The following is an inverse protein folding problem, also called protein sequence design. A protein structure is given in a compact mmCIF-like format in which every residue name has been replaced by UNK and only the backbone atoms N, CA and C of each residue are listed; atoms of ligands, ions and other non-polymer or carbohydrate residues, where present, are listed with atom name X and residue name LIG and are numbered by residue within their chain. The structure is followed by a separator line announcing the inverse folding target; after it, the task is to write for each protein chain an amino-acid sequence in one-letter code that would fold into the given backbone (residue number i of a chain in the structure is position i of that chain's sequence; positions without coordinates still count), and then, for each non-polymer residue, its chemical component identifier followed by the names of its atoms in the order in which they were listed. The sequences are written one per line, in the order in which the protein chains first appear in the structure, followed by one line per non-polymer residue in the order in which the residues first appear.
data_IF_069950935652
#
_entry.id   IF_069950935652
#
_cell.length_a   1.000
_cell.length_b   1.000
_cell.length_c   1.000
_cell.angle_alpha   90.00
_cell.angle_beta   90.00
_cell.angle_gamma   90.00
#
_symmetry.space_group_name_H-M   'P 1'
#
loop_
_entity.id
_entity.type
_entity.pdbx_description
1 polymer ?
#
# COMPACT_ATOMS: atom_id res chain seq x y z
N UNK A 1 -14.28 35.87 -12.70
CA UNK A 1 -13.71 35.40 -10.97
C UNK A 1 -14.66 33.44 -10.83
N UNK A 2 -13.94 32.68 -11.41
CA UNK A 2 -14.45 31.32 -11.83
C UNK A 2 -14.86 31.07 -10.28
N UNK A 3 -16.01 29.75 -10.30
CA UNK A 3 -16.32 29.24 -9.36
C UNK A 3 -15.13 28.11 -8.90
N UNK A 4 -14.02 28.39 -9.15
CA UNK A 4 -12.70 27.30 -9.30
C UNK A 4 -11.89 27.77 -7.77
N UNK A 5 -11.82 29.22 -8.06
CA UNK A 5 -10.98 30.30 -7.21
C UNK A 5 -11.74 29.97 -5.52
N UNK A 6 -12.95 29.85 -5.26
CA UNK A 6 -13.72 29.63 -4.17
C UNK A 6 -13.81 28.32 -3.54
N UNK A 7 -13.57 27.38 -4.55
CA UNK A 7 -13.28 26.20 -3.74
C UNK A 7 -11.90 25.85 -3.15
N UNK A 8 -10.74 26.60 -3.90
CA UNK A 8 -9.60 26.14 -3.37
C UNK A 8 -9.31 27.58 -2.27
N UNK A 9 -10.53 28.28 -2.06
CA UNK A 9 -9.87 28.97 -0.97
C UNK A 9 -10.38 28.57 0.75
N UNK A 10 -10.92 27.08 0.32
CA UNK A 10 -11.39 26.50 1.21
C UNK A 10 -9.99 25.65 1.44
N UNK A 11 -9.01 25.65 1.01
CA UNK A 11 -7.51 25.37 1.26
C UNK A 11 -6.91 27.26 0.98
N UNK A 12 -7.03 27.76 2.08
CA UNK A 12 -6.87 28.84 2.37
C UNK A 12 -5.97 28.57 3.65
N UNK A 13 -5.12 27.56 3.04
CA UNK A 13 -3.96 27.00 4.01
C UNK A 13 -3.02 28.59 4.27
N UNK A 14 -3.19 29.01 5.56
CA UNK A 14 -2.24 30.07 5.83
C UNK A 14 -1.10 30.14 4.85
N UNK A 15 -0.11 31.13 4.68
CA UNK A 15 0.96 31.77 4.22
C UNK A 15 1.85 30.42 4.99
N UNK A 16 1.72 30.09 6.09
CA UNK A 16 2.48 29.24 6.60
C UNK A 16 2.36 27.53 6.47
N UNK A 17 1.46 27.50 5.95
CA UNK A 17 0.72 25.61 5.47
C UNK A 17 1.27 25.35 4.15
N UNK A 18 1.98 26.97 3.47
CA UNK A 18 2.40 26.06 2.26
C UNK A 18 3.72 26.57 2.10
N UNK A 19 4.61 26.20 3.25
CA UNK A 19 5.86 25.52 3.80
C UNK A 19 6.01 24.54 4.19
N UNK A 20 4.82 23.78 4.20
CA UNK A 20 4.95 22.15 5.02
C UNK A 20 4.69 21.45 3.79
N UNK A 21 4.00 21.51 2.66
CA UNK A 21 3.60 20.58 1.66
C UNK A 21 4.70 20.85 0.54
N UNK A 22 5.95 20.50 0.70
CA UNK A 22 6.93 19.48 -0.53
C UNK A 22 6.26 18.74 -1.54
N UNK A 23 4.83 18.92 -1.52
CA UNK A 23 4.23 17.88 -2.59
C UNK A 23 4.62 17.23 -3.41
N UNK A 24 5.59 17.22 -4.35
CA UNK A 24 6.23 15.95 -4.14
C UNK A 24 7.80 15.64 -3.62
N UNK A 25 7.95 14.45 -3.03
CA UNK A 25 9.18 13.92 -2.61
C UNK A 25 10.14 13.33 -3.13
N UNK A 26 9.10 12.17 -4.08
CA UNK A 26 10.12 11.20 -4.99
C UNK A 26 9.40 10.19 -5.80
N UNK A 27 10.24 10.13 -6.78
CA UNK A 27 8.84 9.35 -8.57
C UNK A 27 10.08 7.97 -7.98
N UNK A 28 9.55 6.75 -7.50
CA UNK A 28 10.17 5.89 -7.16
C UNK A 28 9.96 5.23 -9.02
N UNK A 29 11.27 4.79 -9.54
CA UNK A 29 10.84 4.17 -10.99
C UNK A 29 11.45 2.40 -11.02
N UNK A 30 11.48 1.96 -12.02
CA UNK A 30 11.37 0.74 -12.72
C UNK A 30 10.86 -0.68 -12.57
N UNK A 31 9.74 -0.15 -12.46
CA UNK A 31 8.66 -1.25 -13.23
C UNK A 31 8.21 -0.81 -14.67
N UNK A 32 8.24 -2.31 -15.59
CA UNK A 32 8.08 -1.99 -17.06
C UNK A 32 6.85 -1.94 -17.30
N UNK A 33 5.74 -1.87 -16.09
CA UNK A 33 4.51 -2.02 -16.47
C UNK A 33 3.67 -1.06 -15.37
N UNK A 34 1.94 -1.16 -15.33
CA UNK A 34 1.83 -0.21 -14.58
C UNK A 34 1.65 -0.85 -13.20
N UNK A 35 2.21 0.19 -11.82
CA UNK A 35 2.10 -0.38 -10.68
C UNK A 35 -0.03 -0.29 -10.53
N UNK A 36 -0.11 -2.21 -10.26
CA UNK A 36 -1.94 -2.10 -10.07
C UNK A 36 -1.63 -2.25 -8.19
N UNK A 37 -0.74 -1.90 -7.39
CA UNK A 37 -1.00 -1.87 -6.05
C UNK A 37 0.41 -1.29 -4.98
N UNK A 38 0.10 -0.81 -3.94
CA UNK A 38 0.95 -0.58 -2.79
C UNK A 38 0.95 -1.03 -1.51
N UNK A 39 1.46 -1.28 -0.86
CA UNK A 39 1.25 -1.80 0.81
C UNK A 39 2.90 -1.17 1.47
N UNK A 40 2.68 -0.41 2.78
CA UNK A 40 3.82 -0.25 3.82
C UNK A 40 3.76 -1.30 4.73
N UNK A 41 5.20 -1.89 5.23
CA UNK A 41 4.96 -2.56 6.12
C UNK A 41 4.49 -1.97 7.34
N UNK A 42 3.96 -2.95 8.64
CA UNK A 42 3.48 -2.09 9.90
C UNK A 42 4.20 -1.34 10.49
N UNK A 43 5.87 -1.51 10.30
CA UNK A 43 6.42 -0.21 10.70
C UNK A 43 7.36 0.67 9.98
N UNK A 44 6.33 0.91 8.81
CA UNK A 44 6.59 1.70 8.30
C UNK A 44 8.20 2.13 6.99
N UNK A 45 9.04 1.00 7.33
CA UNK A 45 10.56 0.99 6.63
C UNK A 45 10.70 0.06 5.51
N UNK A 46 9.25 -0.21 5.32
CA UNK A 46 9.31 -1.07 3.99
C UNK A 46 8.32 -0.85 2.62
N UNK A 47 8.01 -0.05 1.61
CA UNK A 47 7.27 -0.68 1.11
C UNK A 47 7.31 -1.79 -0.50
N UNK A 48 6.27 -2.06 -0.64
CA UNK A 48 5.76 -3.16 -1.63
C UNK A 48 5.01 -2.25 -2.66
N UNK A 49 4.99 -2.94 -4.09
CA UNK A 49 4.54 -2.30 -5.11
C UNK A 49 4.30 -3.42 -5.50
N UNK A 50 3.51 -3.74 -6.65
CA UNK A 50 2.62 -4.77 -7.42
C UNK A 50 2.18 -4.62 -8.79
N UNK A 51 2.95 -4.84 -9.93
CA UNK A 51 2.72 -4.57 -11.39
C UNK A 51 1.96 -5.66 -12.02
N UNK A 52 1.84 -5.00 -13.22
CA UNK A 52 1.35 -5.99 -14.63
C UNK A 52 2.64 -6.19 -15.32
N UNK A 53 4.05 -6.04 -14.74
CA UNK A 53 4.96 -6.51 -15.29
C UNK A 53 5.41 -8.11 -14.57
N UNK A 54 4.11 -8.45 -13.98
CA UNK A 54 4.54 -9.97 -13.17
C UNK A 54 5.27 -9.87 -11.76
N UNK A 55 5.86 -8.64 -11.41
CA UNK A 55 6.82 -8.81 -10.23
C UNK A 55 6.31 -7.92 -9.04
N UNK A 56 6.70 -7.70 -8.16
CA UNK A 56 6.33 -7.27 -6.82
C UNK A 56 8.04 -6.85 -6.83
N UNK A 57 8.06 -5.71 -6.52
CA UNK A 57 8.98 -4.68 -5.75
C UNK A 57 9.20 -4.21 -4.67
N UNK A 58 10.01 -4.42 -3.99
CA UNK A 58 10.20 -3.88 -2.57
C UNK A 58 11.38 -2.50 -2.61
N UNK A 59 11.32 -1.56 -1.65
CA UNK A 59 11.77 -0.48 -1.89
C UNK A 59 12.04 0.48 0.12
N UNK A 60 13.04 0.82 -0.34
CA UNK A 60 13.19 2.00 1.65
C UNK A 60 12.36 2.89 0.44
N UNK A 61 11.08 3.56 1.91
CA UNK A 61 10.45 4.61 1.36
C UNK A 61 11.17 6.04 1.86
N UNK A 62 12.18 5.79 2.89
CA UNK A 62 13.41 6.65 2.91
C UNK A 62 13.95 7.48 2.05
N UNK A 63 14.56 6.34 1.39
CA UNK A 63 15.53 6.72 0.19
C UNK A 63 15.38 6.78 -1.30
N UNK A 64 14.39 5.89 -1.01
CA UNK A 64 13.56 6.10 -2.27
C UNK A 64 14.53 4.29 -3.27
N UNK A 65 15.54 3.70 -2.34
CA UNK A 65 16.08 3.04 -2.92
C UNK A 65 15.36 1.35 -3.04
N UNK A 66 16.38 0.96 -4.38
CA UNK A 66 15.39 -0.45 -4.56
C UNK A 66 15.87 -1.27 -3.81
N UNK A 67 15.19 -2.54 -2.90
CA UNK A 67 15.87 -3.24 -2.48
C UNK A 67 15.83 -4.68 -2.97
N UNK A 68 14.30 -4.86 -3.53
CA UNK A 68 14.20 -6.19 -4.04
C UNK A 68 13.04 -6.63 -5.06
N UNK A 69 13.45 -7.23 -6.02
CA UNK A 69 12.38 -7.31 -6.91
C UNK A 69 11.89 -9.10 -6.73
N UNK A 70 10.96 -9.31 -6.86
CA UNK A 70 10.01 -10.86 -6.13
C UNK A 70 9.30 -11.46 -7.64
N UNK A 71 10.37 -12.35 -8.14
CA UNK A 71 9.87 -12.96 -9.61
C UNK A 71 9.57 -14.39 -8.87
N UNK A 72 7.91 -14.60 -9.79
CA UNK A 72 7.69 -15.82 -9.67
C UNK A 72 6.57 -15.85 -10.09
N UNK A 73 5.69 -14.90 -10.33
CA UNK A 73 4.16 -15.09 -10.95
C UNK A 73 4.61 -14.89 -12.16
N UNK A 74 3.23 -15.44 -13.27
CA UNK A 74 3.45 -15.57 -14.59
C UNK A 74 2.39 -14.78 -15.59
N UNK A 75 1.54 -13.94 -14.68
CA UNK A 75 0.54 -12.85 -15.11
C UNK A 75 0.66 -11.89 -13.96
N UNK A 76 -0.30 -10.83 -14.26
CA UNK A 76 0.17 -9.27 -14.12
C UNK A 76 -0.17 -9.31 -11.91
N UNK A 77 0.64 -8.83 -11.02
CA UNK A 77 0.46 -9.03 -9.62
C UNK A 77 -0.63 -8.03 -9.52
N UNK A 78 -1.53 -8.44 -9.08
CA UNK A 78 -2.69 -7.54 -8.59
C UNK A 78 -2.27 -6.75 -7.68
N UNK A 79 -2.61 -7.21 -6.46
CA UNK A 79 -2.20 -7.07 -5.04
C UNK A 79 -1.19 -7.35 -3.79
N UNK A 80 -0.78 -6.29 -3.11
CA UNK A 80 0.50 -6.53 -2.35
C UNK A 80 -0.21 -6.88 -0.57
N UNK A 81 0.27 -7.35 0.23
CA UNK A 81 -0.42 -7.06 1.72
C UNK A 81 1.06 -7.59 2.49
N UNK A 82 1.12 -7.01 3.64
CA UNK A 82 1.95 -7.19 4.61
C UNK A 82 1.35 -8.05 5.58
N UNK A 83 1.90 -9.13 6.63
CA UNK A 83 1.59 -9.95 7.47
C UNK A 83 1.81 -8.68 8.97
N UNK A 84 0.93 -8.68 9.66
CA UNK A 84 0.86 -7.42 11.09
C UNK A 84 2.30 -7.40 11.88
N UNK A 85 2.77 -8.21 11.44
CA UNK A 85 4.24 -8.99 12.22
C UNK A 85 5.08 -7.84 11.20
N UNK A 86 5.32 -7.80 10.06
CA UNK A 86 5.64 -7.18 9.45
C UNK A 86 6.97 -7.99 8.52
N UNK A 87 6.60 -9.50 8.62
CA UNK A 87 7.99 -10.79 8.69
C UNK A 87 7.60 -11.67 6.95
N UNK A 88 6.24 -11.33 6.85
CA UNK A 88 5.58 -12.09 5.79
C UNK A 88 5.16 -11.22 4.56
N UNK A 89 5.20 -11.18 3.15
CA UNK A 89 4.46 -10.10 2.63
C UNK A 89 4.06 -11.45 1.14
N UNK A 90 2.55 -11.44 1.13
CA UNK A 90 1.46 -11.89 0.19
C UNK A 90 1.64 -10.97 -0.94
N UNK A 91 1.54 -12.19 -2.08
CA UNK A 91 1.43 -11.33 -3.20
C UNK A 91 0.21 -12.15 -4.12
N UNK A 92 -1.08 -11.12 -4.71
CA UNK A 92 -1.64 -12.02 -5.51
C UNK A 92 -1.62 -11.78 -7.26
N UNK A 93 -2.19 -12.47 -8.19
CA UNK A 93 -2.08 -12.37 -9.21
C UNK A 93 -3.32 -13.14 -10.28
N UNK A 94 -3.30 -12.41 -11.47
CA UNK A 94 -4.25 -12.96 -12.30
C UNK A 94 -3.75 -14.54 -13.16
N UNK A 95 -2.53 -14.80 -12.17
CA UNK A 95 -2.37 -16.37 -12.03
C UNK A 95 -3.04 -17.35 -11.67
N UNK A 96 -4.17 -16.91 -10.75
CA UNK A 96 -5.01 -17.36 -9.77
C UNK A 96 -4.31 -18.17 -8.52
N UNK A 97 -2.91 -17.33 -8.20
CA UNK A 97 -1.96 -18.22 -7.18
C UNK A 97 -2.10 -16.63 -5.81
N UNK A 98 -2.00 -17.31 -4.72
CA UNK A 98 -1.08 -16.30 -4.12
C UNK A 98 0.19 -16.88 -3.53
N UNK A 99 1.35 -15.95 -3.32
CA UNK A 99 2.50 -16.50 -2.76
C UNK A 99 2.63 -15.64 -1.15
N UNK A 100 3.35 -16.15 -1.01
CA UNK A 100 4.17 -15.87 0.23
C UNK A 100 5.42 -15.51 0.22
N UNK A 101 6.27 -14.51 0.72
CA UNK A 101 8.11 -14.57 0.58
C UNK A 101 7.92 -13.48 2.26
N UNK A 102 9.22 -13.73 2.09
CA UNK A 102 9.88 -13.59 3.53
C UNK A 102 10.15 -11.93 3.70
N UNK A 103 9.54 -10.94 4.38
CA UNK A 103 9.84 -9.41 3.87
C UNK A 103 11.25 -9.06 3.82
N UNK A 104 12.23 -9.84 4.66
CA UNK A 104 13.62 -9.20 4.72
C UNK A 104 14.09 -9.90 3.77
N UNK A 105 14.10 -10.48 3.18
CA UNK A 105 14.95 -11.85 2.24
C UNK A 105 14.49 -11.77 0.60
N UNK A 106 13.41 -11.18 0.83
CA UNK A 106 12.68 -11.48 -0.60
C UNK A 106 12.58 -13.26 -1.18
N UNK A 107 12.78 -13.63 -0.11
CA UNK A 107 12.61 -15.08 -0.27
C UNK A 107 11.32 -15.82 -0.30
N UNK A 108 11.03 -16.80 -1.77
CA UNK A 108 9.61 -17.49 -1.65
C UNK A 108 9.63 -18.10 -0.37
N UNK A 109 8.13 -18.23 0.09
CA UNK A 109 8.11 -18.97 1.15
C UNK A 109 6.94 -20.58 0.97
N UNK A 110 5.88 -19.90 -0.09
CA UNK A 110 5.01 -20.91 0.16
C UNK A 110 3.87 -19.81 -1.26
N UNK A 111 3.29 -21.19 -2.61
CA UNK A 111 2.65 -20.82 -3.28
C UNK A 111 1.21 -21.56 -2.67
N UNK A 112 0.05 -20.73 -2.66
CA UNK A 112 -1.46 -21.22 -2.36
C UNK A 112 -1.76 -21.26 -3.36
N UNK A 113 -2.73 -22.25 -4.20
CA UNK A 113 -3.08 -22.71 -5.02
C UNK A 113 -4.44 -23.00 -4.66
N UNK A 114 -5.77 -23.01 -5.88
CA UNK A 114 -6.86 -23.49 -5.80
C UNK A 114 -8.21 -22.67 -5.70
N UNK A 115 -7.76 -21.35 -6.12
CA UNK A 115 -8.81 -20.75 -7.03
C UNK A 115 -8.56 -20.46 -8.07
N UNK A 116 -9.86 -20.76 -8.80
CA UNK A 116 -10.92 -21.03 -9.70
C UNK A 116 -10.97 -19.22 -10.64
N UNK A 117 -10.23 -18.58 -10.45
CA UNK A 117 -10.51 -16.95 -11.36
C UNK A 117 -9.33 -16.43 -10.62
N UNK A 118 -9.35 -15.18 -11.02
CA UNK A 118 -8.16 -14.11 -11.00
C UNK A 118 -8.95 -13.39 -9.24
N UNK A 119 -7.41 -13.03 -8.96
CA UNK A 119 -7.55 -13.04 -7.88
C UNK A 119 -6.78 -11.45 -7.53
N UNK A 120 -7.41 -10.85 -6.93
CA UNK A 120 -7.46 -9.17 -7.14
C UNK A 120 -7.53 -8.21 -5.92
N UNK A 121 -7.76 -9.31 -4.75
CA UNK A 121 -7.70 -8.28 -3.24
C UNK A 121 -7.33 -9.70 -2.31
N UNK A 122 -5.73 -9.00 -0.88
CA UNK A 122 -5.42 -9.59 -0.58
C UNK A 122 -5.31 -8.92 0.88
N UNK A 123 -5.06 -9.46 2.04
CA UNK A 123 -5.42 -8.84 3.57
C UNK A 123 -5.04 -9.68 4.17
N UNK A 124 -4.34 -9.57 5.15
CA UNK A 124 -4.23 -10.36 6.68
C UNK A 124 -4.65 -10.20 7.57
N UNK A 125 -5.96 -11.15 8.36
CA UNK A 125 -6.24 -10.57 9.82
C UNK A 125 -5.16 -10.09 10.80
N UNK A 126 -6.03 -9.47 11.80
CA UNK A 126 -5.22 -8.64 12.87
C UNK A 126 -4.34 -9.76 13.41
N UNK A 127 -4.66 -10.91 13.56
CA UNK A 127 -3.83 -11.83 13.92
C UNK A 127 -2.34 -12.64 13.55
N UNK A 128 -2.72 -12.08 12.29
CA UNK A 128 -1.51 -12.62 10.96
C UNK A 128 -1.77 -14.29 11.02
N UNK A 129 -3.04 -14.90 10.97
CA UNK A 129 -3.38 -16.28 10.64
C UNK A 129 -4.20 -16.74 9.75
N UNK A 130 -4.91 -15.49 9.07
CA UNK A 130 -5.92 -15.67 7.70
C UNK A 130 -4.96 -14.76 7.09
N UNK A 131 -5.23 -15.23 5.72
CA UNK A 131 -5.61 -14.08 4.51
C UNK A 131 -7.05 -14.21 3.97
N UNK A 132 -7.39 -13.36 3.73
CA UNK A 132 -8.36 -12.79 3.43
C UNK A 132 -7.99 -12.32 1.31
N UNK A 133 -9.06 -13.05 0.60
CA UNK A 133 -8.85 -12.90 -0.37
C UNK A 133 -10.18 -12.38 -1.20
N UNK A 134 -11.07 -11.61 -2.43
CA UNK A 134 -11.77 -11.97 -3.11
C UNK A 134 -12.65 -13.14 -3.35
N UNK A 135 -11.93 -14.29 -2.85
CA UNK A 135 -12.73 -15.20 -2.63
C UNK A 135 -12.88 -15.94 -1.45
N UNK A 136 -12.73 -15.25 -0.68
CA UNK A 136 -12.68 -15.57 1.06
C UNK A 136 -11.98 -15.93 1.92
N UNK A 137 -11.61 -16.27 3.01
CA UNK A 137 -10.40 -16.45 4.00
C UNK A 137 -9.60 -17.61 3.97
N UNK A 138 -8.20 -17.62 3.78
CA UNK A 138 -7.76 -18.66 3.86
C UNK A 138 -6.85 -19.02 4.43
N UNK A 139 -6.84 -19.91 5.85
CA UNK A 139 -6.15 -20.21 7.00
C UNK A 139 -4.74 -20.84 7.25
N UNK A 140 -3.81 -19.58 7.36
CA UNK A 140 -2.43 -20.16 7.28
C UNK A 140 -2.14 -21.03 8.39
N UNK A 141 -1.25 -22.36 7.88
CA UNK A 141 -1.18 -23.49 8.94
C UNK A 141 -0.12 -22.68 9.57
N UNK A 142 0.13 -22.18 10.84
CA UNK A 142 1.28 -21.60 11.54
C UNK A 142 2.08 -22.93 11.83
N UNK A 143 3.65 -22.59 11.13
CA UNK A 143 4.98 -22.81 11.98
C UNK A 143 5.05 -22.04 12.59
N UNK A 144 4.91 -22.04 14.06
CA UNK A 144 5.24 -21.18 14.95
C UNK A 144 4.41 -19.57 15.24
N UNK A 145 3.47 -19.91 15.62
CA UNK A 145 2.87 -18.51 16.69
C UNK A 145 3.95 -18.08 17.86
N UNK A 146 4.20 -17.31 18.28
CA UNK A 146 5.16 -16.44 18.72
C UNK A 146 4.10 -16.24 20.16
N UNK A 147 4.01 -16.87 21.63
CA UNK A 147 3.13 -16.24 22.75
C UNK A 147 3.37 -15.01 22.89
N UNK A 148 1.97 -14.20 23.07
CA UNK A 148 1.76 -13.53 23.78
C UNK A 148 1.90 -11.93 23.12
N UNK A 149 0.72 -11.44 22.73
CA UNK A 149 0.53 -10.20 22.53
C UNK A 149 -0.45 -9.50 23.43
N UNK A 150 -0.24 -8.54 24.23
CA UNK A 150 -0.94 -7.86 25.11
C UNK A 150 -1.72 -7.00 24.69
N UNK A 151 -2.89 -7.40 24.69
CA UNK A 151 -4.24 -6.16 24.14
C UNK A 151 -4.56 -5.17 24.40
N UNK A 152 -3.55 -4.50 25.12
CA UNK A 152 -3.25 -2.99 25.86
C UNK A 152 -2.60 -1.64 25.28
N UNK A 153 -2.37 -1.71 23.83
CA UNK A 153 -1.91 -0.57 23.43
C UNK A 153 -1.59 -0.36 22.26
N UNK A 154 -2.51 0.36 21.91
CA UNK A 154 -2.99 1.15 20.22
C UNK A 154 -2.45 2.49 20.16
N UNK A 155 -1.63 2.94 19.91
CA UNK A 155 -1.57 4.50 19.60
C UNK A 155 -2.55 4.43 19.10
N UNK A 156 -3.06 5.63 19.19
CA UNK A 156 -4.33 6.39 18.50
C UNK A 156 -3.80 6.78 16.72
N UNK A 157 -4.03 5.46 15.95
CA UNK A 157 -3.78 5.87 14.60
C UNK A 157 -5.05 6.55 14.05
N UNK A 158 -4.81 7.21 13.65
CA UNK A 158 -5.85 8.63 12.89
C UNK A 158 -6.09 7.53 11.89
N UNK A 159 -6.93 7.29 11.17
CA UNK A 159 -7.63 6.56 9.73
C UNK A 159 -8.06 7.32 8.90
N UNK A 160 -6.14 7.18 8.09
CA UNK A 160 -6.22 7.81 6.43
C UNK A 160 -6.75 7.48 5.84
N UNK A 161 -7.25 7.44 4.88
CA UNK A 161 -7.71 6.74 3.81
C UNK A 161 -8.12 7.64 2.75
N UNK A 162 -8.43 6.33 1.52
CA UNK A 162 -8.98 7.90 0.31
C UNK A 162 -10.16 7.27 -0.09
N UNK A 163 -10.99 8.01 -0.13
CA UNK A 163 -12.49 7.71 -0.76
C UNK A 163 -13.07 8.55 -1.93
N UNK A 164 -12.72 7.71 -3.28
CA UNK A 164 -12.96 7.89 -4.32
C UNK A 164 -11.96 9.34 -4.53
N UNK A 165 -12.58 10.23 -4.64
CA UNK A 165 -12.12 11.84 -4.71
C UNK A 165 -11.45 12.53 -3.83
N UNK A 166 -11.25 12.28 -2.58
CA UNK A 166 -11.21 12.75 -1.54
C UNK A 166 -9.93 11.76 -0.49
N UNK A 167 -8.98 12.35 0.23
CA UNK A 167 -8.44 12.17 1.10
C UNK A 167 -8.99 12.08 2.40
N UNK A 168 -9.52 10.99 3.14
CA UNK A 168 -10.03 11.44 4.38
C UNK A 168 -9.72 10.84 5.87
N UNK A 169 -9.71 11.88 6.57
CA UNK A 169 -9.27 11.45 8.27
C UNK A 169 -10.21 11.13 9.46
N UNK A 170 -9.91 9.90 9.80
CA UNK A 170 -10.93 10.09 11.09
C UNK A 170 -12.68 10.43 10.23
N UNK A 171 -12.73 9.56 9.52
CA UNK A 171 -14.27 10.05 8.92
C UNK A 171 -14.50 11.45 8.06
N UNK A 172 -13.62 12.63 8.31
CA UNK A 172 -13.62 13.58 7.56
C UNK A 172 -12.67 13.95 6.42
N UNK A 173 -13.20 14.96 5.33
CA UNK A 173 -12.81 14.79 4.22
C UNK A 173 -11.54 15.76 4.26
N UNK A 174 -10.68 15.47 3.75
CA UNK A 174 -8.92 16.69 4.24
C UNK A 174 -8.28 17.27 2.98
N UNK A 175 -8.49 16.40 2.09
CA UNK A 175 -7.88 16.87 0.93
C UNK A 175 -8.31 15.96 -0.48
N UNK A 176 -9.09 16.95 -1.18
CA UNK A 176 -9.48 16.81 -2.67
C UNK A 176 -8.40 15.88 -3.52
N UNK A 177 -8.21 15.13 -4.46
CA UNK A 177 -7.31 14.72 -5.18
C UNK A 177 -7.71 15.48 -6.58
N UNK A 178 -7.00 15.94 -7.25
CA UNK A 178 -7.02 15.95 -8.56
C UNK A 178 -7.62 14.81 -9.59
N UNK A 179 -7.38 14.52 -10.77
CA UNK A 179 -8.04 13.81 -11.89
C UNK A 179 -6.40 12.71 -11.61
N UNK A 180 -5.34 13.46 -11.86
CA UNK A 180 -4.18 12.68 -12.34
C UNK A 180 -3.66 12.15 -11.19
N UNK A 181 -4.29 12.12 -10.26
CA UNK A 181 -4.31 11.44 -8.56
C UNK A 181 -5.25 10.51 -8.06
N UNK A 182 -6.38 10.38 -8.60
CA UNK A 182 -7.42 9.49 -8.36
C UNK A 182 -6.78 7.90 -9.04
N UNK A 183 -5.79 7.91 -8.24
CA UNK A 183 -5.79 5.82 -9.20
C UNK A 183 -6.23 5.03 -7.65
N UNK A 184 -6.80 3.89 -8.14
CA UNK A 184 -7.26 2.71 -7.39
C UNK A 184 -6.21 2.33 -6.33
N UNK A 185 -4.94 2.68 -6.59
CA UNK A 185 -3.83 1.94 -6.63
C UNK A 185 -3.31 3.11 -5.00
N UNK A 186 -3.57 2.74 -3.93
CA UNK A 186 -3.28 3.95 -2.76
C UNK A 186 -2.85 2.67 -1.51
N UNK A 187 -1.84 3.11 -0.85
CA UNK A 187 -1.32 2.68 0.38
C UNK A 187 -1.10 3.77 1.11
N UNK A 188 -1.73 3.98 2.60
CA UNK A 188 -1.28 4.77 3.23
C UNK A 188 -0.66 4.05 4.98
N UNK A 189 0.61 4.86 5.38
CA UNK A 189 0.74 4.64 6.63
C UNK A 189 1.21 5.63 7.51
N UNK A 190 0.73 5.33 8.77
CA UNK A 190 0.66 6.59 9.61
C UNK A 190 0.48 8.42 8.59
N UNK A 191 1.04 9.05 8.11
CA UNK A 191 0.61 10.16 7.81
C UNK A 191 1.32 10.11 6.21
N UNK A 192 1.74 9.07 5.99
CA UNK A 192 2.16 8.73 4.32
C UNK A 192 1.11 8.02 3.59
N UNK A 193 0.87 9.09 2.23
CA UNK A 193 0.08 7.99 1.16
C UNK A 193 1.13 7.80 -0.28
N UNK A 194 1.10 6.73 -0.64
CA UNK A 194 1.81 6.33 -1.75
C UNK A 194 0.55 6.34 -2.53
N UNK A 195 0.25 6.94 -3.91
CA UNK A 195 -0.17 6.59 -5.52
C UNK A 195 0.71 5.30 -6.19
N UNK A 196 0.11 4.57 -6.79
CA UNK A 196 0.81 4.07 -8.17
C UNK A 196 0.04 4.84 -9.18
N UNK A 197 1.23 4.86 -10.23
CA UNK A 197 0.94 5.53 -11.50
C UNK A 197 0.87 4.45 -12.30
N UNK A 198 -0.04 4.65 -13.32
CA UNK A 198 -0.56 3.85 -14.82
C UNK A 198 0.91 3.70 -15.63
N UNK A 199 1.51 4.80 -15.34
CA UNK A 199 3.28 4.95 -15.79
C UNK A 199 3.96 3.84 -15.29
N UNK A 200 3.95 3.29 -14.44
CA UNK A 200 5.49 2.31 -13.71
C UNK A 200 5.76 2.92 -12.18
N UNK A 201 5.10 4.87 -11.89
CA UNK A 201 6.26 5.12 -11.08
C UNK A 201 4.63 5.17 -9.90
N UNK A 202 5.38 5.56 -8.65
CA UNK A 202 4.81 5.50 -7.39
C UNK A 202 4.96 7.10 -7.20
N UNK A 203 3.95 7.96 -6.63
CA UNK A 203 3.88 9.43 -5.76
C UNK A 203 4.03 9.33 -4.02
N UNK A 204 4.72 10.33 -3.89
CA UNK A 204 4.37 10.08 -2.15
C UNK A 204 3.87 11.39 -2.12
N UNK A 205 3.09 11.39 -0.66
CA UNK A 205 2.65 12.69 0.19
C UNK A 205 2.68 12.43 1.12
N UNK A 206 3.38 13.30 2.06
CA UNK A 206 3.16 13.26 3.65
C UNK A 206 1.86 14.50 4.44
N UNK A 207 1.38 14.09 5.02
CA UNK A 207 0.48 15.01 5.42
C UNK A 207 1.10 15.56 6.71
N UNK A 208 1.68 16.63 7.01
CA UNK A 208 2.27 17.73 8.22
C UNK A 208 0.99 17.68 9.18
N UNK A 209 1.17 17.25 10.14
CA UNK A 209 0.22 17.96 11.35
C UNK A 209 0.85 18.30 12.38
N UNK A 210 -0.07 19.94 12.53
CA UNK A 210 0.47 20.74 13.61
C UNK A 210 0.35 20.67 14.97
#
# INVERSE_FOLDING_TARGET
MTQWAKRLSFIAMSADTRRYWDAHQQTLEGHSGSVTAVAFSPDGKTLASSSDDETVRVWDPTTGAHQQTLVGHNRSVTAVAFSPDGKTLASVSLDETVRLWDAATGAHQQTLKGHSDWITAVAFSPDGRCLTTNFGSLRLSSTTAPPGLNRDSHPTVHSLYVDGEWITMDGKKCLWLPKDYRSPKVAVYGNMIVFGRQSGGLTFFEAKFA
#
